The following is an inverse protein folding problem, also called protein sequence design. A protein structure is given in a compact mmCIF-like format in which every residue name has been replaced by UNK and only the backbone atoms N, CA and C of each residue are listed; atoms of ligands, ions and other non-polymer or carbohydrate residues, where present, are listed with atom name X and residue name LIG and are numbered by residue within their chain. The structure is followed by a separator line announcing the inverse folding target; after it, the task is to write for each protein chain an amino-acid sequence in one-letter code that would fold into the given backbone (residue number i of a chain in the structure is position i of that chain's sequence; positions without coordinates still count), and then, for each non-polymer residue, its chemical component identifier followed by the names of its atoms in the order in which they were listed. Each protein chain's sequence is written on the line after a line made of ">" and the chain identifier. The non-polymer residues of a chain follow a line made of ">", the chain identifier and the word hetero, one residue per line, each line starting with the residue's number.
data_IF_876944470036
#
_entry.id   IF_876944470036
#
_cell.length_a   1.000
_cell.length_b   1.000
_cell.length_c   1.000
_cell.angle_alpha   90.00
_cell.angle_beta   90.00
_cell.angle_gamma   90.00
#
_symmetry.space_group_name_H-M   'P 1'
#
loop_
_entity.id
_entity.type
_entity.pdbx_description
1 polymer ?
#
# COMPACT_ATOMS: atom_id res chain seq x y z
N UNK A 1 44.22 -41.77 37.11
CA UNK A 1 45.34 -40.41 36.87
C UNK A 1 44.54 -39.39 36.28
N UNK A 2 44.52 -38.72 37.52
CA UNK A 2 45.12 -37.04 37.55
C UNK A 2 45.50 -36.24 36.32
N UNK A 3 44.49 -35.45 36.28
CA UNK A 3 44.70 -33.85 36.17
C UNK A 3 43.50 -33.18 35.38
N UNK A 4 43.27 -32.25 35.98
CA UNK A 4 43.31 -31.39 36.91
C UNK A 4 43.98 -30.08 36.08
N UNK A 5 43.26 -29.32 35.79
CA UNK A 5 43.54 -27.66 34.99
C UNK A 5 41.88 -27.22 34.78
N UNK A 6 41.46 -26.41 35.68
CA UNK A 6 41.61 -25.15 36.93
C UNK A 6 41.31 -24.24 36.26
N UNK A 7 40.29 -23.02 36.10
CA UNK A 7 40.25 -21.64 36.65
C UNK A 7 41.03 -20.95 35.01
N UNK A 8 39.91 -19.95 34.54
CA UNK A 8 40.21 -18.68 34.41
C UNK A 8 38.83 -17.80 34.67
N UNK A 9 38.47 -17.48 35.92
CA UNK A 9 38.06 -16.39 36.04
C UNK A 9 38.80 -15.28 35.54
N UNK A 10 37.76 -14.84 33.94
CA UNK A 10 37.86 -13.62 33.80
C UNK A 10 36.99 -12.32 33.94
N UNK A 11 37.44 -11.92 35.06
CA UNK A 11 37.17 -10.55 35.47
C UNK A 11 36.09 -9.56 34.78
N UNK A 12 34.92 -10.25 35.34
CA UNK A 12 33.86 -8.70 35.12
C UNK A 12 34.61 -7.56 35.83
N UNK A 13 34.97 -6.33 34.82
CA UNK A 13 35.38 -4.68 35.24
C UNK A 13 33.82 -4.60 34.88
N UNK A 14 33.50 -4.28 36.07
CA UNK A 14 32.17 -3.48 36.56
C UNK A 14 32.84 -1.99 36.76
N UNK A 15 32.62 -1.39 35.04
CA UNK A 15 32.37 -0.29 34.94
C UNK A 15 31.10 0.94 35.58
N UNK A 16 31.44 1.04 36.57
CA UNK A 16 30.16 1.86 37.39
C UNK A 16 30.98 3.34 37.08
N UNK A 17 30.45 3.65 35.97
CA UNK A 17 30.11 5.56 36.09
C UNK A 17 29.58 5.79 34.95
N UNK A 18 28.66 6.00 34.57
CA UNK A 18 28.11 6.63 33.08
C UNK A 18 26.76 6.77 33.55
N UNK A 19 26.65 8.58 34.24
CA UNK A 19 25.64 9.18 33.94
C UNK A 19 24.02 8.59 32.84
N UNK A 20 22.97 8.97 33.78
CA UNK A 20 22.03 8.84 33.65
C UNK A 20 21.69 9.47 32.07
N UNK A 21 21.99 10.18 32.02
CA UNK A 21 22.13 10.35 29.92
C UNK A 21 22.54 9.57 28.98
N UNK A 22 23.39 8.30 29.07
CA UNK A 22 23.05 7.21 27.88
C UNK A 22 21.62 6.49 28.01
N UNK A 23 20.91 6.52 29.36
CA UNK A 23 19.53 5.60 29.45
C UNK A 23 18.78 6.49 28.88
N UNK A 24 19.18 8.17 28.71
CA UNK A 24 17.74 8.93 27.80
C UNK A 24 17.72 8.74 26.53
N UNK A 25 19.17 8.62 25.97
CA UNK A 25 19.58 8.70 24.34
C UNK A 25 18.91 7.50 24.29
N UNK A 26 18.94 6.28 24.37
CA UNK A 26 18.40 4.95 23.91
C UNK A 26 17.31 4.64 24.50
N UNK A 27 16.25 5.91 25.05
CA UNK A 27 14.71 6.01 25.26
C UNK A 27 14.72 7.03 24.54
N UNK A 28 15.37 7.91 23.97
CA UNK A 28 14.80 8.81 22.99
C UNK A 28 15.11 7.74 21.67
N UNK A 29 15.92 7.53 21.56
CA UNK A 29 16.35 6.48 20.16
C UNK A 29 14.73 5.49 19.68
N UNK A 30 14.46 5.18 20.47
CA UNK A 30 12.98 4.48 20.65
C UNK A 30 12.00 5.31 19.93
N UNK A 31 12.09 5.99 21.00
CA UNK A 31 11.12 6.89 20.81
C UNK A 31 10.90 7.76 19.05
N UNK A 32 12.30 7.68 18.52
CA UNK A 32 12.20 7.99 17.15
C UNK A 32 13.12 7.10 16.06
N UNK A 33 12.81 5.80 16.67
CA UNK A 33 12.30 4.55 16.04
C UNK A 33 11.43 4.41 14.92
N UNK A 34 10.92 5.15 14.08
CA UNK A 34 10.33 4.78 13.17
C UNK A 34 10.94 4.34 12.27
N UNK A 35 10.25 3.33 12.01
CA UNK A 35 10.82 2.07 11.17
C UNK A 35 11.15 3.03 10.11
N UNK A 36 12.23 3.43 9.64
CA UNK A 36 12.75 4.50 8.55
C UNK A 36 12.42 3.73 7.62
N UNK A 37 11.46 4.08 6.57
CA UNK A 37 10.49 3.77 5.74
C UNK A 37 11.92 2.50 5.06
N UNK A 38 11.70 1.29 5.09
CA UNK A 38 12.80 0.63 4.15
C UNK A 38 12.12 1.13 2.77
N UNK A 39 12.83 1.70 2.44
CA UNK A 39 12.53 2.07 0.90
C UNK A 39 13.15 0.93 0.19
N UNK A 40 12.19 -0.80 0.64
CA UNK A 40 12.20 -1.56 0.08
C UNK A 40 11.94 -1.11 -0.88
N UNK A 41 13.05 -1.28 -2.14
CA UNK A 41 12.94 -1.91 -3.73
C UNK A 41 11.43 -1.29 -3.71
N UNK A 42 11.24 -0.48 -4.72
CA UNK A 42 10.31 0.44 -5.45
C UNK A 42 9.66 -0.37 -5.35
N UNK A 43 8.24 -0.76 -4.34
CA UNK A 43 7.52 -1.33 -4.64
C UNK A 43 6.78 -1.05 -5.83
N UNK A 44 6.79 -1.39 -7.07
CA UNK A 44 5.88 -1.27 -7.85
C UNK A 44 4.85 -0.99 -8.10
N UNK A 45 4.12 0.77 -7.54
CA UNK A 45 2.52 0.82 -7.25
C UNK A 45 1.96 0.61 -8.36
N UNK A 46 1.23 -0.60 -8.66
CA UNK A 46 0.49 -0.75 -9.74
C UNK A 46 -0.96 0.24 -10.31
N UNK A 47 -1.34 1.20 -9.17
CA UNK A 47 -2.47 1.86 -9.03
C UNK A 47 -1.42 3.08 -9.50
N UNK A 48 -2.43 3.77 -10.30
CA UNK A 48 -2.37 5.51 -10.81
C UNK A 48 -3.41 5.66 -10.31
N UNK A 49 -3.60 7.05 -9.25
CA UNK A 49 -4.75 7.88 -9.02
C UNK A 49 -4.88 9.39 -9.83
N UNK A 50 -5.58 9.70 -10.52
CA UNK A 50 -5.63 10.93 -10.67
C UNK A 50 -7.01 11.59 -10.75
N UNK A 51 -7.31 12.68 -10.05
CA UNK A 51 -8.39 13.58 -10.11
C UNK A 51 -8.69 14.18 -11.26
N UNK A 52 -10.11 14.22 -12.21
CA UNK A 52 -10.27 14.75 -12.84
C UNK A 52 -11.51 16.15 -13.04
N UNK A 53 -11.78 16.66 -13.72
CA UNK A 53 -12.83 17.77 -13.36
C UNK A 53 -13.99 17.38 -12.76
N UNK A 54 -14.39 16.20 -13.16
CA UNK A 54 -15.81 14.88 -13.72
C UNK A 54 -15.91 14.31 -12.58
N UNK A 55 -14.62 13.48 -11.89
CA UNK A 55 -14.62 12.74 -10.90
C UNK A 55 -12.86 12.33 -10.33
N UNK A 56 -12.63 10.94 -10.48
CA UNK A 56 -11.66 10.29 -10.60
C UNK A 56 -11.30 8.95 -11.59
N UNK A 57 -10.36 9.06 -11.96
CA UNK A 57 -9.48 7.76 -12.41
C UNK A 57 -8.35 7.25 -12.27
N UNK A 58 -8.86 6.18 -11.56
CA UNK A 58 -7.39 4.68 -11.43
C UNK A 58 -7.03 3.94 -12.57
N UNK A 59 -5.92 4.45 -13.00
CA UNK A 59 -5.02 2.87 -13.38
C UNK A 59 -4.62 2.00 -12.77
N UNK A 60 -4.92 0.82 -13.08
CA UNK A 60 -4.07 -0.37 -12.65
C UNK A 60 -3.67 -1.20 -13.30
N UNK A 61 -2.10 -1.57 -13.28
CA UNK A 61 -1.75 -2.77 -14.15
C UNK A 61 -1.86 -3.64 -13.77
N UNK A 62 -2.44 -4.96 -14.60
CA UNK A 62 -3.04 -6.14 -14.21
C UNK A 62 -2.64 -6.97 -15.12
N UNK A 63 -1.21 -7.32 -15.74
CA UNK A 63 -0.46 -7.78 -16.71
C UNK A 63 -0.70 -9.27 -16.53
N UNK A 64 -1.69 -10.10 -17.88
CA UNK A 64 -1.76 -11.46 -18.01
C UNK A 64 -3.09 -11.79 -17.62
N UNK A 65 -4.07 -10.99 -16.92
CA UNK A 65 -5.54 -11.04 -17.18
C UNK A 65 -5.97 -11.49 -18.45
N UNK A 66 -7.39 -11.86 -18.54
CA UNK A 66 -8.14 -11.56 -19.51
C UNK A 66 -9.47 -11.01 -19.04
N UNK A 67 -9.61 -10.11 -19.74
CA UNK A 67 -10.93 -9.26 -19.89
C UNK A 67 -12.00 -10.22 -19.00
N UNK A 68 -12.36 -11.45 -19.53
CA UNK A 68 -13.34 -12.16 -18.83
C UNK A 68 -13.72 -12.97 -17.38
N UNK A 69 -12.39 -12.70 -16.97
CA UNK A 69 -11.36 -12.52 -15.92
C UNK A 69 -11.92 -11.80 -15.06
N UNK A 70 -12.39 -10.46 -15.28
CA UNK A 70 -11.96 -9.49 -14.30
C UNK A 70 -13.56 -9.18 -13.53
N UNK A 71 -13.27 -9.17 -12.61
CA UNK A 71 -14.50 -8.55 -11.88
C UNK A 71 -14.29 -7.29 -10.96
N UNK A 72 -15.04 -6.43 -11.11
CA UNK A 72 -15.20 -4.76 -10.46
C UNK A 72 -16.21 -4.50 -9.65
N UNK A 73 -15.78 -4.15 -8.45
CA UNK A 73 -16.97 -4.13 -7.05
C UNK A 73 -16.63 -3.25 -7.08
N UNK A 74 -17.47 -2.45 -6.07
CA UNK A 74 -17.45 -0.81 -5.57
C UNK A 74 -18.93 -1.35 -4.38
N UNK A 75 -17.96 -1.08 -2.76
CA UNK A 75 -18.59 -1.48 -2.03
C UNK A 75 -18.13 -0.64 -1.32
N UNK A 76 -19.36 -0.03 -0.15
CA UNK A 76 -18.55 0.95 1.00
C UNK A 76 -17.82 1.90 0.92
N UNK A 77 -17.22 2.92 -0.47
CA UNK A 77 -16.32 3.68 -0.31
C UNK A 77 -14.72 2.47 -0.73
N UNK A 78 -14.67 1.07 -0.94
CA UNK A 78 -13.88 0.36 -1.38
C UNK A 78 -14.45 -0.49 -2.82
N UNK A 79 -13.24 -0.08 -3.49
CA UNK A 79 -13.21 -0.57 -5.15
C UNK A 79 -12.11 -1.82 -5.23
N UNK A 80 -13.07 -2.72 -5.37
CA UNK A 80 -11.90 -3.89 -5.08
C UNK A 80 -12.33 -4.28 -6.56
N UNK A 81 -10.96 -4.78 -7.64
CA UNK A 81 -10.41 -5.96 -8.71
C UNK A 81 -10.27 -6.86 -8.55
N UNK A 82 -11.04 -7.91 -8.72
CA UNK A 82 -10.27 -9.28 -8.97
C UNK A 82 -10.38 -10.07 -9.97
N UNK A 83 -9.86 -11.04 -10.01
CA UNK A 83 -8.93 -12.02 -11.67
C UNK A 83 -8.49 -12.54 -11.13
N UNK A 84 -8.07 -13.79 -12.05
CA UNK A 84 -7.48 -14.80 -12.02
C UNK A 84 -6.32 -14.88 -13.56
N UNK A 85 -5.22 -14.98 -12.93
CA UNK A 85 -3.96 -15.16 -13.82
C UNK A 85 -3.48 -16.39 -13.90
N UNK A 86 -3.59 -17.40 -15.09
CA UNK A 86 -2.52 -18.48 -15.83
C UNK A 86 -1.27 -18.13 -15.47
N UNK A 87 -0.77 -18.72 -14.78
CA UNK A 87 0.88 -19.15 -14.57
C UNK A 87 1.10 -20.55 -15.59
N UNK A 88 2.00 -20.41 -16.32
CA UNK A 88 2.84 -21.71 -16.78
C UNK A 88 3.99 -22.16 -15.73
N UNK A 89 3.88 -23.12 -15.03
CA UNK A 89 5.68 -23.57 -14.12
C UNK A 89 5.55 -25.10 -14.15
N UNK A 90 6.54 -25.23 -14.57
CA UNK A 90 7.13 -26.73 -14.57
C UNK A 90 6.42 -27.55 -15.62
N UNK A 91 5.84 -27.02 -16.33
CA UNK A 91 4.84 -27.80 -17.63
C UNK A 91 3.40 -27.80 -17.10
N UNK A 92 3.15 -27.33 -16.19
CA UNK A 92 1.67 -27.30 -15.77
C UNK A 92 1.47 -25.74 -15.72
N UNK A 93 -0.26 -25.58 -15.84
CA UNK A 93 -1.35 -24.68 -16.24
C UNK A 93 -1.46 -23.95 -14.55
N UNK A 94 -1.11 -23.40 -13.78
CA UNK A 94 -1.77 -22.85 -12.52
C UNK A 94 -2.54 -21.91 -12.86
N UNK A 95 -3.87 -21.54 -12.07
CA UNK A 95 -4.35 -20.34 -11.84
C UNK A 95 -3.99 -19.92 -10.57
N UNK A 96 -3.76 -18.55 -10.62
CA UNK A 96 -3.83 -17.50 -9.37
C UNK A 96 -4.43 -16.83 -8.95
N UNK A 97 -5.27 -16.26 -8.46
CA UNK A 97 -6.30 -15.07 -8.34
C UNK A 97 -5.45 -13.84 -7.21
N UNK A 98 -5.92 -12.48 -8.48
CA UNK A 98 -5.36 -11.51 -8.17
C UNK A 98 -6.50 -10.52 -7.48
N UNK A 99 -6.08 -10.28 -6.70
CA UNK A 99 -7.21 -8.70 -5.84
C UNK A 99 -6.38 -7.52 -5.11
N UNK A 100 -6.92 -6.66 -6.03
CA UNK A 100 -6.38 -5.54 -5.41
C UNK A 100 -7.64 -4.56 -5.50
N UNK A 101 -7.33 -3.76 -3.76
CA UNK A 101 -8.26 -2.83 -3.60
C UNK A 101 -8.04 -1.34 -3.42
N UNK A 102 -8.76 -1.05 -3.35
CA UNK A 102 -8.35 0.58 -3.11
C UNK A 102 -9.35 1.45 -2.45
N UNK A 103 -9.55 2.37 -1.46
CA UNK A 103 -10.22 3.26 -1.29
C UNK A 103 -10.65 4.48 -2.29
N UNK A 104 -12.16 5.08 -2.41
CA UNK A 104 -12.30 5.86 -3.06
C UNK A 104 -12.77 7.03 -2.06
N UNK A 105 -12.82 8.19 -2.54
CA UNK A 105 -13.37 8.77 -2.17
C UNK A 105 -15.48 8.87 -1.59
N UNK A 106 -15.64 9.85 -0.77
CA UNK A 106 -17.04 9.41 -0.35
C UNK A 106 -17.99 10.17 -1.32
N UNK A 107 -17.16 11.32 -1.99
CA UNK A 107 -18.27 12.49 -2.75
C UNK A 107 -18.46 11.17 -4.25
N UNK A 108 -18.25 10.04 -4.89
CA UNK A 108 -18.10 9.30 -6.03
C UNK A 108 -19.53 8.73 -6.15
N UNK A 109 -19.98 8.96 -7.15
CA UNK A 109 -21.14 8.12 -7.55
C UNK A 109 -21.12 6.69 -7.85
N UNK A 110 -21.93 5.66 -7.30
CA UNK A 110 -21.37 4.13 -7.71
C UNK A 110 -21.85 3.27 -9.00
N UNK A 111 -22.91 4.32 -9.28
CA UNK A 111 -23.51 3.78 -10.34
C UNK A 111 -23.07 4.56 -11.53
N UNK A 112 -21.90 5.61 -11.52
CA UNK A 112 -21.50 6.01 -12.83
C UNK A 112 -19.73 5.85 -12.83
N UNK A 113 -19.62 4.25 -12.71
CA UNK A 113 -18.21 3.98 -13.00
C UNK A 113 -18.12 3.28 -14.36
N UNK A 114 -17.06 3.88 -15.08
CA UNK A 114 -16.61 3.21 -16.19
C UNK A 114 -15.51 2.40 -16.19
N UNK A 115 -15.26 1.24 -16.96
CA UNK A 115 -14.14 0.42 -16.97
C UNK A 115 -13.50 0.22 -18.41
N UNK A 116 -12.34 0.16 -18.64
CA UNK A 116 -12.03 -0.25 -19.91
C UNK A 116 -10.56 -0.98 -19.27
N UNK A 117 -10.20 -2.45 -20.34
CA UNK A 117 -9.15 -2.89 -20.16
C UNK A 117 -8.51 -2.76 -21.30
N UNK A 118 -7.51 -2.76 -21.21
CA UNK A 118 -6.41 -2.68 -22.60
C UNK A 118 -5.33 -3.28 -22.33
N UNK A 119 -4.65 -3.58 -22.81
CA UNK A 119 -3.29 -4.30 -23.30
C UNK A 119 -2.34 -4.05 -21.40
N UNK A 120 -3.33 -4.82 -20.49
CA UNK A 120 -3.06 -4.96 -18.84
C UNK A 120 -3.42 -4.03 -18.43
N UNK A 121 -3.71 -3.26 -18.41
CA UNK A 121 -4.08 -2.10 -17.88
C UNK A 121 -5.86 -2.29 -17.52
N UNK A 122 -5.79 -2.53 -16.87
CA UNK A 122 -7.38 -1.38 -16.26
C UNK A 122 -7.70 0.00 -16.14
N UNK A 123 -8.38 0.70 -16.76
CA UNK A 123 -8.40 2.39 -16.45
C UNK A 123 -10.32 2.12 -15.55
N UNK A 124 -10.46 2.92 -14.98
CA UNK A 124 -11.14 2.63 -13.88
C UNK A 124 -11.64 4.48 -13.64
N UNK A 125 -12.90 4.74 -14.46
CA UNK A 125 -13.61 6.24 -14.48
C UNK A 125 -14.87 6.62 -13.50
N UNK A 126 -14.58 7.24 -12.34
CA UNK A 126 -15.82 7.43 -11.65
C UNK A 126 -16.16 8.61 -11.35
N UNK A 127 -17.74 8.87 -11.57
CA UNK A 127 -17.59 10.36 -11.54
C UNK A 127 -17.99 10.85 -9.93
N UNK A 128 -18.03 11.96 -9.31
CA UNK A 128 -18.26 12.79 -8.93
C UNK A 128 -20.28 12.31 -8.92
N UNK A 129 -20.83 12.30 -7.49
CA UNK A 129 -22.41 13.03 -7.76
C UNK A 129 -22.43 14.50 -7.36
N UNK A 130 -23.59 15.03 -7.98
CA UNK A 130 -23.71 15.98 -8.87
C UNK A 130 -23.64 17.35 -7.96
N UNK A 131 -24.29 16.68 -6.74
CA UNK A 131 -24.21 16.98 -4.88
C UNK A 131 -23.12 18.00 -4.90
N UNK A 132 -21.81 16.79 -4.95
CA UNK A 132 -20.26 17.05 -4.49
C UNK A 132 -19.38 18.20 -5.32
N UNK A 133 -19.80 18.38 -6.67
CA UNK A 133 -19.49 19.63 -7.64
C UNK A 133 -19.23 20.58 -7.17
N UNK A 134 -17.78 21.42 -7.20
CA UNK A 134 -17.95 22.93 -6.67
C UNK A 134 -19.25 23.68 -7.33
N UNK A 135 -20.29 24.49 -6.32
CA UNK A 135 -21.08 25.54 -6.63
C UNK A 135 -19.64 26.35 -7.11
N UNK A 136 -19.63 27.52 -7.78
CA UNK A 136 -19.15 28.78 -8.35
C UNK A 136 -20.50 29.89 -7.04
N UNK A 137 -20.34 30.42 -6.27
CA UNK A 137 -21.17 31.30 -5.75
C UNK A 137 -20.62 32.85 -6.45
N UNK A 138 -21.16 33.46 -6.86
CA UNK A 138 -20.84 34.72 -7.66
C UNK A 138 -20.83 36.07 -6.03
N UNK A 139 -20.35 36.31 -5.53
CA UNK A 139 -20.17 37.71 -4.42
C UNK A 139 -20.45 38.97 -5.29
N UNK A 140 -21.66 38.94 -5.05
CA UNK A 140 -22.55 40.74 -5.62
C UNK A 140 -21.79 41.00 -4.64
N UNK A 141 -20.56 42.37 -4.40
CA UNK A 141 -20.05 43.28 -3.56
C UNK A 141 -21.23 44.29 -3.86
N UNK A 142 -21.70 44.86 -2.86
CA UNK A 142 -22.40 45.69 -2.65
C UNK A 142 -21.91 47.16 -2.40
#
# INVERSE_FOLDING_TARGET
>A
MKNNCDSSAALATRAENGSGFGFLINELDRLFDFPAPTVSSRAWNPISAHETETGYRYDLELPGLKKDELKVTLTDGVLAVRGQKRLFRDGAETAVEVERSLLVPEDVDPEKVQARYVDGVLTLEISRREEAKPKTIQVKVA
#
